data_IF_128855595065
#
_entry.id   IF_128855595065
#
_cell.length_a   1.000
_cell.length_b   1.000
_cell.length_c   1.000
_cell.angle_alpha   90.00
_cell.angle_beta   90.00
_cell.angle_gamma   90.00
#
_symmetry.space_group_name_H-M   'P 1'
#
loop_
_entity.id
_entity.type
_entity.pdbx_description
1 polymer ?
#
# COMPACT_ATOMS: atom_id res chain seq x y z
N UNK A 1 -11.90 -28.75 -5.48
CA UNK A 1 -12.95 -28.24 -6.67
C UNK A 1 -12.06 -27.81 -7.52
N UNK A 2 -12.80 -28.12 -8.89
CA UNK A 2 -12.25 -27.51 -9.74
C UNK A 2 -12.91 -26.35 -10.28
N UNK A 3 -11.95 -24.86 -10.97
CA UNK A 3 -12.36 -23.97 -11.48
C UNK A 3 -11.60 -23.56 -13.27
N UNK A 4 -11.99 -22.88 -13.91
CA UNK A 4 -11.52 -22.37 -15.22
C UNK A 4 -10.66 -21.36 -14.65
N UNK A 5 -10.93 -20.71 -13.95
CA UNK A 5 -9.90 -19.66 -13.28
C UNK A 5 -9.84 -19.74 -11.79
N UNK A 6 -8.92 -19.54 -11.14
CA UNK A 6 -8.89 -18.92 -10.16
C UNK A 6 -8.25 -17.84 -9.58
N UNK A 7 -8.14 -16.85 -9.35
CA UNK A 7 -7.83 -15.29 -9.37
C UNK A 7 -7.24 -15.25 -7.75
N UNK A 8 -5.78 -15.16 -7.36
CA UNK A 8 -5.47 -14.91 -6.13
C UNK A 8 -5.24 -13.16 -5.78
N UNK A 9 -5.60 -12.70 -5.12
CA UNK A 9 -5.88 -11.54 -4.41
C UNK A 9 -7.50 -11.34 -4.25
N UNK A 10 -7.39 -9.90 -3.85
CA UNK A 10 -8.92 -9.51 -3.01
C UNK A 10 -8.94 -7.88 -3.54
N UNK A 11 -7.84 -7.05 -4.49
CA UNK A 11 -7.92 -5.37 -5.06
C UNK A 11 -8.14 -5.83 -6.30
N UNK A 12 -8.50 -4.34 -6.21
CA UNK A 12 -9.03 -3.89 -8.03
C UNK A 12 -9.12 -4.84 -9.07
N UNK A 13 -7.80 -5.16 -8.92
CA UNK A 13 -6.95 -6.20 -10.25
C UNK A 13 -8.03 -7.60 -9.88
N UNK A 14 -8.42 -7.92 -8.93
CA UNK A 14 -8.63 -9.34 -8.47
C UNK A 14 -10.16 -9.18 -9.11
N UNK A 15 -10.68 -8.51 -7.97
CA UNK A 15 -12.04 -7.81 -8.83
C UNK A 15 -12.69 -7.16 -10.44
N UNK A 16 -11.73 -7.10 -10.54
CA UNK A 16 -11.97 -6.28 -12.06
C UNK A 16 -11.66 -7.63 -12.99
N UNK A 17 -11.05 -8.73 -12.57
CA UNK A 17 -10.50 -9.75 -13.59
C UNK A 17 -12.28 -11.14 -13.21
N UNK A 18 -12.28 -11.05 -12.36
CA UNK A 18 -13.40 -11.73 -11.51
C UNK A 18 -14.89 -11.49 -12.32
N UNK A 19 -15.13 -10.13 -11.93
CA UNK A 19 -16.16 -9.47 -12.93
C UNK A 19 -16.31 -10.03 -14.54
N UNK A 20 -14.76 -9.80 -15.33
CA UNK A 20 -14.96 -10.19 -16.71
C UNK A 20 -15.10 -11.80 -16.65
N UNK A 21 -14.41 -12.22 -15.82
CA UNK A 21 -14.80 -13.77 -15.46
C UNK A 21 -15.86 -14.40 -15.69
N UNK A 22 -16.94 -14.01 -15.03
CA UNK A 22 -18.12 -13.80 -14.94
C UNK A 22 -19.12 -13.60 -15.59
N UNK A 23 -18.85 -12.67 -16.50
CA UNK A 23 -19.41 -11.69 -17.10
C UNK A 23 -19.34 -13.04 -18.61
N UNK A 24 -18.20 -13.30 -19.07
CA UNK A 24 -17.97 -14.26 -19.90
C UNK A 24 -17.95 -15.91 -19.35
N UNK A 25 -18.58 -15.87 -18.00
CA UNK A 25 -19.54 -17.15 -18.01
C UNK A 25 -18.35 -18.58 -17.57
N UNK A 26 -16.98 -17.60 -17.20
CA UNK A 26 -16.24 -18.54 -16.67
C UNK A 26 -16.38 -18.86 -15.74
N UNK A 27 -16.35 -20.25 -14.68
CA UNK A 27 -16.12 -20.90 -13.51
C UNK A 27 -14.90 -20.33 -12.78
N UNK A 28 -14.94 -19.30 -11.82
CA UNK A 28 -14.24 -18.63 -11.46
C UNK A 28 -14.37 -18.45 -9.80
N UNK A 29 -12.97 -18.48 -9.42
CA UNK A 29 -12.69 -18.39 -7.88
C UNK A 29 -12.07 -17.13 -7.81
N UNK A 30 -12.33 -16.43 -6.58
CA UNK A 30 -11.33 -14.99 -5.79
C UNK A 30 -10.90 -15.46 -4.47
N UNK A 31 -9.27 -15.18 -4.66
CA UNK A 31 -9.03 -16.10 -3.16
C UNK A 31 -8.20 -14.50 -3.11
N UNK A 32 -7.83 -14.30 -1.55
CA UNK A 32 -7.36 -12.97 -1.19
C UNK A 32 -7.05 -12.88 0.50
N UNK A 33 -6.56 -12.70 1.47
CA UNK A 33 -6.75 -12.70 2.68
C UNK A 33 -6.82 -11.11 3.34
N UNK A 34 -6.59 -9.78 2.39
CA UNK A 34 -6.73 -8.49 2.40
C UNK A 34 -7.96 -8.07 1.66
N UNK A 35 -9.07 -7.71 1.99
CA UNK A 35 -10.44 -7.35 1.29
C UNK A 35 -9.32 -6.06 0.75
N UNK A 36 -10.11 -5.40 -0.63
CA UNK A 36 -9.74 -4.27 -1.33
C UNK A 36 -7.95 -3.52 -1.48
N UNK A 37 -7.19 -4.82 -0.39
CA UNK A 37 -5.89 -4.74 -1.05
C UNK A 37 -5.49 -2.87 -0.55
N UNK A 38 -4.62 -2.53 -1.06
CA UNK A 38 -3.57 -1.36 -1.17
C UNK A 38 -4.74 -0.33 -1.11
N UNK A 39 -6.08 -0.19 -2.04
CA UNK A 39 -6.64 0.75 -3.12
C UNK A 39 -7.99 0.96 -1.65
N UNK A 40 -8.12 -0.27 -0.65
CA UNK A 40 -9.39 0.30 0.52
C UNK A 40 -8.35 0.70 1.89
N UNK A 41 -7.14 0.91 1.88
CA UNK A 41 -6.37 1.98 2.74
C UNK A 41 -5.73 2.81 2.71
N UNK A 42 -6.15 3.14 1.14
CA UNK A 42 -5.44 4.37 0.42
C UNK A 42 -5.80 5.41 0.91
N UNK A 43 -7.44 5.96 1.77
CA UNK A 43 -7.96 7.12 2.17
C UNK A 43 -8.43 7.57 0.55
N UNK A 44 -8.55 8.66 0.48
CA UNK A 44 -9.05 9.75 -0.26
C UNK A 44 -8.81 9.46 -1.70
N UNK A 45 -9.48 8.99 -2.90
CA UNK A 45 -9.09 8.90 -4.17
C UNK A 45 -9.40 10.01 -5.08
N UNK A 46 -8.94 10.62 -5.43
CA UNK A 46 -9.15 11.73 -6.68
C UNK A 46 -8.90 11.32 -8.40
N UNK A 47 -8.33 10.17 -8.69
CA UNK A 47 -7.55 10.10 -10.30
C UNK A 47 -8.54 8.75 -10.35
N UNK A 48 -9.72 8.44 -9.96
CA UNK A 48 -10.68 7.51 -11.07
C UNK A 48 -11.41 7.51 -11.44
N UNK A 49 -11.49 7.65 -12.70
CA UNK A 49 -12.70 8.54 -13.89
C UNK A 49 -13.68 7.55 -13.45
N UNK A 50 -14.78 8.67 -13.12
CA UNK A 50 -16.36 8.78 -12.70
C UNK A 50 -16.62 8.76 -11.62
N UNK A 51 -15.22 8.67 -10.74
CA UNK A 51 -15.54 9.98 -9.16
C UNK A 51 -14.56 10.96 -8.82
N UNK A 52 -15.02 12.25 -8.90
CA UNK A 52 -14.16 13.32 -8.67
C UNK A 52 -13.37 13.26 -7.48
N UNK A 53 -14.15 12.39 -6.79
CA UNK A 53 -13.55 11.84 -5.02
C UNK A 53 -14.50 10.41 -4.64
N UNK A 54 -13.67 9.73 -3.88
CA UNK A 54 -14.14 8.68 -3.23
C UNK A 54 -13.07 8.18 -2.61
N UNK A 55 -13.84 7.33 -1.54
CA UNK A 55 -12.30 6.78 -0.52
C UNK A 55 -12.23 5.36 -1.17
N UNK A 56 -11.08 5.09 -0.66
CA UNK A 56 -10.69 3.92 -1.30
C UNK A 56 -11.74 2.26 -0.77
N UNK A 57 -12.17 2.17 0.51
CA UNK A 57 -12.87 1.24 1.20
C UNK A 57 -13.93 1.25 0.25
N UNK A 58 -14.83 2.41 0.44
CA UNK A 58 -16.06 2.41 -0.54
C UNK A 58 -16.18 2.37 -2.09
N UNK A 59 -14.85 2.69 -2.34
CA UNK A 59 -14.55 2.29 -4.12
C UNK A 59 -14.20 0.27 -4.01
N UNK A 60 -13.52 0.07 -3.16
CA UNK A 60 -13.61 -1.37 -3.21
C UNK A 60 -14.76 -2.20 -2.64
N UNK A 61 -15.72 -1.69 -2.24
CA UNK A 61 -16.98 -1.95 -2.32
C UNK A 61 -18.08 -1.89 -3.12
N UNK A 62 -17.81 -0.97 -3.89
CA UNK A 62 -18.54 -1.11 -5.51
C UNK A 62 -18.06 -2.30 -6.47
N UNK A 63 -16.60 -2.57 -6.34
CA UNK A 63 -16.33 -3.42 -7.37
C UNK A 63 -16.66 -4.66 -6.52
N UNK A 64 -16.69 -5.40 -5.17
CA UNK A 64 -17.06 -6.28 -4.88
C UNK A 64 -18.98 -6.83 -5.02
N UNK A 65 -19.35 -5.81 -5.01
CA UNK A 65 -20.60 -5.81 -5.20
C UNK A 65 -21.02 -6.04 -6.68
N UNK A 66 -20.18 -5.62 -7.44
CA UNK A 66 -20.40 -5.89 -9.07
C UNK A 66 -20.51 -7.58 -9.17
N UNK A 67 -19.17 -7.75 -8.64
CA UNK A 67 -18.95 -9.20 -8.47
C UNK A 67 -19.87 -10.08 -8.28
N UNK A 68 -20.36 -9.92 -7.21
CA UNK A 68 -21.30 -11.22 -6.23
C UNK A 68 -22.61 -10.76 -6.85
N UNK A 69 -22.93 -10.14 -7.76
CA UNK A 69 -23.91 -9.88 -8.78
C UNK A 69 -23.95 -11.19 -9.70
N UNK A 70 -22.60 -11.92 -9.92
CA UNK A 70 -22.63 -13.21 -10.39
C UNK A 70 -22.33 -14.44 -9.57
N UNK A 71 -22.47 -14.30 -8.52
CA UNK A 71 -22.39 -15.74 -7.89
C UNK A 71 -21.28 -15.77 -7.93
N UNK A 72 -20.02 -15.28 -7.71
CA UNK A 72 -18.54 -15.60 -8.07
C UNK A 72 -18.36 -15.40 -6.30
N UNK A 73 -17.89 -16.89 -5.77
CA UNK A 73 -17.29 -17.29 -4.59
C UNK A 73 -16.09 -16.42 -4.54
N UNK A 74 -15.87 -15.95 -3.43
CA UNK A 74 -14.96 -15.31 -2.84
C UNK A 74 -14.35 -16.13 -1.28
N UNK A 75 -13.41 -16.25 -1.34
CA UNK A 75 -12.57 -16.76 -0.01
C UNK A 75 -11.38 -16.36 0.80
N UNK A 76 -11.97 -15.52 1.66
CA UNK A 76 -11.09 -14.89 2.77
C UNK A 76 -9.65 -15.85 3.62
N UNK A 77 -8.91 -15.88 2.37
CA UNK A 77 -7.77 -16.68 2.68
C UNK A 77 -6.59 -16.25 2.36
N UNK A 78 -5.39 -16.41 2.46
CA UNK A 78 -4.38 -16.49 1.83
C UNK A 78 -3.66 -17.66 0.53
N UNK A 79 -3.41 -17.18 -0.24
CA UNK A 79 -2.73 -18.44 -1.39
C UNK A 79 -1.30 -18.38 -1.10
N UNK A 80 -1.29 -19.69 -0.43
CA UNK A 80 0.09 -20.14 0.55
C UNK A 80 1.11 -20.72 -1.46
N UNK A 81 0.59 -21.32 -1.83
CA UNK A 81 1.31 -21.52 -3.23
C UNK A 81 0.67 -22.04 -4.48
N UNK A 82 1.04 -22.25 -5.69
CA UNK A 82 0.38 -22.34 -6.93
C UNK A 82 1.41 -23.14 -7.47
N UNK A 83 1.10 -25.07 -8.04
CA UNK A 83 1.84 -25.52 -8.82
C UNK A 83 1.59 -26.03 -10.11
N UNK A 84 1.83 -26.14 -10.86
CA UNK A 84 1.60 -26.51 -12.42
C UNK A 84 1.79 -27.93 -12.10
N UNK A 85 0.50 -28.72 -12.26
CA UNK A 85 1.05 -30.19 -12.83
C UNK A 85 0.17 -30.48 -13.81
N UNK A 86 0.98 -31.39 -14.85
CA UNK A 86 0.30 -31.57 -15.54
C UNK A 86 -0.55 -30.28 -16.55
N UNK A 87 -1.16 -30.69 -16.99
CA UNK A 87 -2.16 -29.59 -17.51
C UNK A 87 -3.37 -28.41 -16.52
N UNK A 88 -2.88 -28.46 -15.16
CA UNK A 88 -3.79 -28.14 -14.31
C UNK A 88 -2.95 -27.27 -13.35
N UNK A 89 -3.61 -26.35 -12.83
CA UNK A 89 -2.75 -25.59 -11.50
C UNK A 89 -3.20 -26.11 -9.91
N UNK A 90 -2.18 -26.80 -9.25
CA UNK A 90 -3.15 -26.98 -7.98
C UNK A 90 -3.05 -25.36 -7.15
N UNK A 91 -4.27 -24.85 -6.68
CA UNK A 91 -3.88 -23.57 -5.80
C UNK A 91 -4.03 -24.29 -4.34
N UNK A 92 -3.00 -23.61 -3.53
CA UNK A 92 -2.85 -24.04 -2.27
C UNK A 92 -3.61 -22.91 -1.07
N UNK A 93 -4.40 -22.70 -0.34
CA UNK A 93 -4.34 -21.72 0.64
C UNK A 93 -3.55 -22.09 1.94
N UNK A 94 -3.69 -21.04 2.61
CA UNK A 94 -2.70 -21.31 4.01
C UNK A 94 -3.68 -21.80 5.70
N UNK A 95 -5.12 -21.82 5.22
CA UNK A 95 -5.85 -22.27 5.36
C UNK A 95 -5.81 -24.01 5.17
N UNK A 96 -5.18 -24.37 4.47
CA UNK A 96 -5.34 -25.57 3.91
C UNK A 96 -5.93 -26.10 2.75
N UNK A 97 -7.06 -25.59 2.44
CA UNK A 97 -8.18 -25.82 1.20
C UNK A 97 -6.98 -25.64 -0.16
N UNK A 98 -7.43 -26.85 -0.79
CA UNK A 98 -6.87 -26.90 -2.71
C UNK A 98 -8.00 -26.78 -3.20
N UNK A 99 -7.76 -26.24 -4.26
CA UNK A 99 -8.33 -26.17 -5.42
C UNK A 99 -7.63 -26.35 -6.83
N UNK A 100 -8.39 -26.98 -7.51
CA UNK A 100 -7.65 -27.11 -8.90
C UNK A 100 -8.20 -26.33 -10.54
N UNK A 101 -6.96 -25.40 -10.82
CA UNK A 101 -7.83 -24.61 -12.07
C UNK A 101 -6.92 -24.75 -13.00
N UNK A 102 -8.22 -24.54 -13.90
CA UNK A 102 -7.28 -24.36 -15.75
C UNK A 102 -6.25 -23.31 -15.96
N UNK A 103 -6.42 -22.31 -15.15
CA UNK A 103 -5.72 -21.02 -15.26
C UNK A 103 -5.53 -20.04 -13.85
N UNK A 104 -4.45 -19.68 -13.24
CA UNK A 104 -4.03 -18.92 -12.69
C UNK A 104 -4.30 -17.50 -12.98
N UNK A 105 -4.78 -16.06 -12.20
CA UNK A 105 -4.36 -14.55 -12.46
C UNK A 105 -3.74 -14.45 -11.11
N UNK A 106 -2.69 -14.07 -11.13
CA UNK A 106 -1.92 -13.20 -9.93
C UNK A 106 -2.13 -12.03 -9.68
N UNK A 107 -3.36 -11.61 -8.70
CA UNK A 107 -3.61 -10.30 -9.06
C UNK A 107 -3.28 -9.91 -7.34
N UNK A 108 -2.11 -10.48 -6.85
CA UNK A 108 -1.87 -10.38 -5.21
C UNK A 108 -1.11 -9.12 -5.05
N UNK A 109 -1.16 -7.81 -5.51
CA UNK A 109 -0.44 -6.52 -5.47
C UNK A 109 0.42 -6.75 -4.98
N UNK A 110 1.26 -5.87 -4.02
CA UNK A 110 2.32 -5.49 -3.73
C UNK A 110 2.98 -5.50 -1.94
N UNK A 111 4.26 -6.01 -1.62
CA UNK A 111 4.42 -5.63 -0.40
C UNK A 111 5.10 -4.20 -0.43
N UNK A 112 5.18 -3.64 1.06
CA UNK A 112 5.94 -2.21 1.10
C UNK A 112 7.10 -2.38 0.90
N UNK A 113 7.93 -1.68 0.79
CA UNK A 113 9.48 -1.81 0.88
C UNK A 113 9.94 -1.14 2.43
N UNK A 114 10.60 -1.99 3.03
CA UNK A 114 11.24 -1.86 4.75
C UNK A 114 12.40 -1.01 4.28
N UNK A 115 12.89 -0.28 5.31
CA UNK A 115 14.41 0.56 5.48
C UNK A 115 15.11 -0.75 5.54
N UNK A 116 14.99 -1.94 6.19
CA UNK A 116 15.72 -2.62 6.24
C UNK A 116 16.98 -2.44 7.72
N UNK A 117 16.55 -1.61 7.86
CA UNK A 117 17.08 -0.79 9.31
C UNK A 117 17.34 -1.98 10.70
N UNK A 118 17.66 -1.53 11.84
CA UNK A 118 17.60 -2.35 12.77
C UNK A 118 16.55 -1.78 13.66
N UNK A 119 15.96 -2.94 14.21
CA UNK A 119 14.60 -2.39 14.83
C UNK A 119 13.61 -2.02 14.37
N UNK A 120 13.65 -2.11 13.35
CA UNK A 120 11.83 -1.24 12.27
C UNK A 120 11.15 -1.74 12.11
N UNK A 121 11.18 -3.07 12.72
CA UNK A 121 10.13 -3.65 12.50
C UNK A 121 9.39 -3.49 14.42
N UNK A 122 9.93 -3.99 14.77
CA UNK A 122 10.21 -3.42 16.50
C UNK A 122 9.23 -2.52 16.79
N UNK A 123 9.44 -1.22 16.32
CA UNK A 123 8.85 -0.11 16.11
C UNK A 123 7.95 0.25 15.40
N UNK A 124 7.37 -0.89 14.84
CA UNK A 124 6.05 -0.47 13.90
C UNK A 124 4.99 -0.36 15.11
N UNK A 125 4.27 0.61 14.77
CA UNK A 125 3.46 1.64 16.36
C UNK A 125 3.51 2.13 17.38
N UNK A 126 4.69 2.32 17.14
CA UNK A 126 5.94 2.46 17.97
C UNK A 126 6.52 3.97 17.42
N UNK A 127 6.21 4.61 16.81
CA UNK A 127 7.03 5.71 16.20
C UNK A 127 7.44 5.24 14.21
N UNK A 128 7.29 3.97 13.78
CA UNK A 128 6.84 3.81 13.02
C UNK A 128 6.23 3.38 12.09
N UNK A 129 5.56 3.68 11.04
CA UNK A 129 4.50 3.71 10.19
C UNK A 129 4.72 3.50 8.73
N UNK A 130 4.13 2.22 7.94
CA UNK A 130 3.98 2.16 6.62
C UNK A 130 2.33 2.79 6.49
N UNK A 131 1.45 3.21 7.19
CA UNK A 131 0.21 3.86 6.40
C UNK A 131 0.04 5.08 6.88
N UNK A 132 0.44 6.31 5.95
CA UNK A 132 0.55 7.95 5.96
C UNK A 132 -1.23 7.98 6.43
N UNK A 133 -1.81 7.54 5.60
CA UNK A 133 -3.47 8.14 6.13
C UNK A 133 -4.22 7.36 7.48
N UNK A 134 -3.57 6.39 7.50
CA UNK A 134 -4.36 5.33 8.87
C UNK A 134 -3.84 6.30 10.49
N UNK A 135 -2.40 6.87 10.14
CA UNK A 135 -1.71 7.47 11.47
C UNK A 135 -1.55 8.98 11.19
N UNK A 136 -1.73 9.57 10.12
CA UNK A 136 -1.95 10.90 9.55
C UNK A 136 -2.08 12.02 11.42
N UNK A 137 -3.76 11.51 11.49
CA UNK A 137 -4.10 12.31 13.22
C UNK A 137 -3.54 12.38 14.08
N UNK A 138 -2.88 11.10 13.70
CA UNK A 138 -2.21 11.02 15.07
C UNK A 138 -1.00 11.95 15.80
N UNK A 139 0.00 11.77 14.43
CA UNK A 139 0.99 12.99 14.46
C UNK A 139 0.51 14.48 14.56
N UNK A 140 -0.31 14.93 15.22
CA UNK A 140 -0.68 16.22 15.35
C UNK A 140 -0.17 16.79 16.13
N UNK A 141 0.85 18.25 15.66
CA UNK A 141 1.73 18.92 16.20
C UNK A 141 3.09 18.45 16.59
N UNK A 142 3.22 17.18 15.65
CA UNK A 142 4.70 16.41 15.93
C UNK A 142 5.52 16.99 14.79
N UNK A 143 6.70 16.21 14.93
CA UNK A 143 7.60 16.54 13.79
C UNK A 143 7.67 15.10 13.42
N UNK A 144 7.60 14.89 12.76
CA UNK A 144 7.52 13.97 11.45
C UNK A 144 8.56 13.55 10.26
N UNK A 145 9.08 12.15 9.79
CA UNK A 145 9.57 11.80 8.79
C UNK A 145 9.11 10.91 7.66
N UNK A 146 8.87 11.41 6.28
CA UNK A 146 8.73 10.09 5.26
C UNK A 146 10.11 9.96 4.67
N UNK A 147 10.43 8.69 4.36
CA UNK A 147 11.04 8.15 3.81
C UNK A 147 10.75 7.67 2.37
N UNK A 148 11.32 8.10 0.69
CA UNK A 148 10.41 8.06 -0.03
C UNK A 148 10.49 9.02 -1.72
N UNK A 149 10.49 8.81 -2.59
CA UNK A 149 10.49 9.78 -3.18
C UNK A 149 9.32 9.15 -4.40
N UNK A 150 8.21 8.53 -4.12
CA UNK A 150 7.20 8.10 -5.12
C UNK A 150 6.05 8.70 -4.90
N UNK A 151 4.62 8.87 -5.68
CA UNK A 151 3.94 9.09 -5.03
C UNK A 151 3.28 9.40 -3.63
N UNK A 152 3.48 7.63 -3.58
CA UNK A 152 3.08 7.65 -1.59
C UNK A 152 3.85 8.31 -0.68
N UNK A 153 5.01 8.54 -1.01
CA UNK A 153 5.88 9.77 -0.23
C UNK A 153 5.18 11.04 -0.46
N UNK A 154 5.26 11.45 -1.10
CA UNK A 154 4.83 13.17 -1.57
C UNK A 154 3.12 13.32 -1.29
N UNK A 155 2.48 12.15 -1.33
CA UNK A 155 1.17 12.49 -1.13
C UNK A 155 0.59 12.28 0.25
N UNK A 156 1.65 11.16 1.38
CA UNK A 156 2.01 10.83 2.35
C UNK A 156 2.38 12.20 3.34
N UNK A 157 3.53 12.72 2.89
CA UNK A 157 3.87 14.40 2.98
C UNK A 157 2.76 15.08 2.77
N UNK A 158 2.36 15.41 1.98
CA UNK A 158 0.75 16.64 1.56
C UNK A 158 0.08 16.17 2.89
N UNK A 159 -0.49 14.72 3.13
CA UNK A 159 -1.42 14.58 3.98
C UNK A 159 -0.84 14.98 5.42
N UNK A 160 0.68 14.26 6.15
CA UNK A 160 0.94 14.94 7.27
C UNK A 160 0.99 16.01 7.84
N UNK A 161 1.47 16.95 6.28
CA UNK A 161 1.59 18.42 6.54
C UNK A 161 0.32 19.10 7.67
N UNK A 162 -0.79 18.54 7.36
CA UNK A 162 -2.19 19.38 7.38
C UNK A 162 -2.29 18.68 9.05
N UNK A 163 -1.32 18.07 10.23
CA UNK A 163 -1.47 17.38 11.15
C UNK A 163 -0.12 17.94 11.83
N UNK A 164 1.09 17.74 11.35
CA UNK A 164 1.94 17.64 11.96
C UNK A 164 2.72 19.28 11.61
N UNK A 165 3.49 19.26 12.83
CA UNK A 165 4.01 20.86 12.95
C UNK A 165 5.55 21.11 12.09
N UNK A 166 6.04 19.99 11.48
CA UNK A 166 6.96 19.56 10.41
C UNK A 166 6.85 18.49 9.83
N UNK A 167 6.80 18.44 8.29
CA UNK A 167 7.56 16.76 7.70
C UNK A 167 8.92 17.23 7.66
N UNK A 168 9.36 16.38 7.61
CA UNK A 168 10.96 15.92 6.92
C UNK A 168 10.71 14.72 5.54
N UNK A 169 10.81 15.38 4.31
CA UNK A 169 10.88 14.40 3.18
C UNK A 169 11.75 13.89 2.64
N UNK A 170 12.32 12.45 2.86
CA UNK A 170 13.63 12.26 2.85
C UNK A 170 13.47 11.25 1.68
N UNK A 171 14.33 12.06 0.46
CA UNK A 171 14.69 10.63 -0.48
C UNK A 171 16.26 10.68 -0.91
N UNK A 172 16.51 9.92 -1.26
CA UNK A 172 18.02 8.82 -1.29
C UNK A 172 18.36 9.72 -3.03
N UNK A 173 17.34 10.12 -3.69
CA UNK A 173 17.80 10.79 -4.98
C UNK A 173 18.03 12.49 -5.17
N UNK A 174 18.57 13.00 -6.18
CA UNK A 174 18.90 14.80 -6.09
C UNK A 174 17.33 15.13 -6.26
N UNK A 175 16.38 14.28 -7.28
CA UNK A 175 15.37 15.11 -7.96
C UNK A 175 14.07 13.55 -7.56
N UNK A 176 12.60 14.19 -7.50
CA UNK A 176 11.74 13.56 -7.72
C UNK A 176 11.39 12.86 -9.29
N UNK A 177 11.40 12.03 -9.67
CA UNK A 177 11.50 11.81 -11.29
C UNK A 177 9.99 10.51 -11.39
N UNK A 178 9.21 10.53 -10.42
CA UNK A 178 8.12 9.52 -10.49
C UNK A 178 6.66 10.11 -9.81
N UNK A 179 6.44 11.21 -9.13
CA UNK A 179 5.30 11.95 -8.47
C UNK A 179 4.53 12.15 -9.63
N UNK A 180 3.30 12.85 -9.38
CA UNK A 180 2.41 13.33 -9.97
C UNK A 180 2.64 14.81 -9.99
N UNK A 181 3.12 15.57 -11.25
CA UNK A 181 2.87 17.31 -11.32
C UNK A 181 2.24 18.25 -10.67
N UNK A 182 1.27 17.32 -10.35
CA UNK A 182 0.34 18.42 -9.48
C UNK A 182 0.91 18.23 -7.86
N UNK A 183 0.87 17.14 -7.68
CA UNK A 183 1.29 16.95 -5.96
C UNK A 183 2.72 17.38 -5.81
N UNK A 184 3.79 17.84 -6.51
CA UNK A 184 4.79 18.36 -6.68
C UNK A 184 4.58 19.81 -6.39
N UNK A 185 3.41 19.96 -7.05
CA UNK A 185 3.22 21.61 -7.37
C UNK A 185 2.70 21.77 -5.68
N UNK A 186 1.98 21.16 -5.50
CA UNK A 186 1.50 21.38 -4.11
C UNK A 186 2.58 20.93 -2.67
N UNK A 187 3.74 20.34 -3.07
CA UNK A 187 4.78 19.96 -2.19
C UNK A 187 5.32 21.15 -1.94
N UNK A 188 5.97 22.06 -3.03
CA UNK A 188 6.31 23.26 -3.25
C UNK A 188 6.32 24.52 -2.67
N UNK A 189 4.34 24.43 -2.61
CA UNK A 189 3.64 25.69 -1.79
C UNK A 189 4.00 25.37 -0.31
N UNK A 190 4.25 24.11 0.18
CA UNK A 190 3.71 23.51 1.53
C UNK A 190 4.78 24.07 2.31
N UNK A 191 4.54 24.87 3.67
CA UNK A 191 5.50 25.90 4.32
C UNK A 191 5.65 24.63 5.42
N UNK A 192 5.55 23.89 5.92
CA UNK A 192 6.19 22.96 6.80
C UNK A 192 6.69 21.91 6.48
N UNK A 193 6.73 21.44 5.08
CA UNK A 193 7.48 20.67 4.68
C UNK A 193 8.47 20.48 3.95
N UNK A 194 10.05 19.89 4.43
CA UNK A 194 11.29 20.29 4.06
C UNK A 194 11.87 18.93 3.15
N UNK A 195 12.04 19.42 2.27
CA UNK A 195 12.19 18.01 1.52
C UNK A 195 14.00 18.04 1.66
N UNK A 196 14.31 16.74 2.21
CA UNK A 196 15.97 17.01 2.59
C UNK A 196 16.60 15.32 1.45
N UNK A 197 16.91 15.75 0.11
CA UNK A 197 17.25 15.65 -1.11
C UNK A 197 18.44 14.45 -1.05
N UNK A 198 18.70 13.37 -1.75
CA UNK A 198 20.06 12.55 -2.16
C UNK A 198 21.02 12.19 -0.42
N UNK A 199 19.42 11.65 0.32
CA UNK A 199 19.97 11.79 2.03
C UNK A 199 19.45 9.76 2.18
N UNK A 200 20.12 9.05 2.71
CA UNK A 200 19.36 7.98 3.37
C UNK A 200 19.36 7.97 4.98
N UNK A 201 18.07 7.07 5.01
CA UNK A 201 18.43 7.39 6.57
C UNK A 201 18.98 6.10 7.29
N UNK A 202 20.10 6.15 7.95
CA UNK A 202 20.69 4.88 8.40
C UNK A 202 20.34 4.03 10.10
N UNK A 203 20.08 5.09 10.48
CA UNK A 203 19.61 4.73 12.19
C UNK A 203 18.30 4.66 12.58
N UNK A 204 17.72 3.87 13.44
CA UNK A 204 16.17 4.31 14.23
C UNK A 204 16.68 4.91 15.61
N UNK A 205 16.68 5.90 16.07
CA UNK A 205 17.43 5.54 17.50
C UNK A 205 16.22 5.94 18.20
N UNK A 206 15.99 4.81 19.74
CA UNK A 206 15.04 5.61 20.67
C UNK A 206 15.26 4.17 21.87
N UNK A 207 14.28 4.44 23.08
CA UNK A 207 14.51 3.26 23.97
C UNK A 207 12.94 2.30 23.94
N UNK A 208 11.66 3.13 24.00
CA UNK A 208 10.84 2.38 24.19
C UNK A 208 10.04 2.90 22.62
N UNK A 209 10.30 3.34 21.89
CA UNK A 209 10.23 3.50 20.79
C UNK A 209 10.78 4.39 19.59
N UNK A 210 10.25 5.36 19.03
CA UNK A 210 11.40 5.98 17.58
C UNK A 210 11.59 7.55 18.56
N UNK A 211 12.69 8.04 18.52
CA UNK A 211 12.83 8.87 18.94
C UNK A 211 13.16 10.09 18.31
N UNK A 212 13.99 9.66 17.17
CA UNK A 212 14.95 9.70 16.42
C UNK A 212 15.50 8.76 15.39
N UNK A 213 15.76 10.08 14.33
CA UNK A 213 16.34 9.33 13.32
C UNK A 213 17.74 9.67 12.93
N UNK A 214 18.91 8.83 12.47
CA UNK A 214 20.00 9.12 11.84
C UNK A 214 19.93 9.65 10.04
N UNK A 215 20.74 10.38 9.59
CA UNK A 215 20.90 10.17 8.47
C UNK A 215 22.30 10.30 7.99
N UNK A 216 22.72 9.82 6.72
CA UNK A 216 24.56 9.97 5.72
C UNK A 216 24.72 11.25 5.31
N UNK A 217 23.99 12.08 5.56
CA UNK A 217 24.31 13.79 5.63
C UNK A 217 24.63 14.99 6.67
N UNK A 218 25.40 15.65 6.51
CA UNK A 218 25.03 16.99 7.86
C UNK A 218 24.33 17.53 7.33
N UNK A 219 23.28 17.14 7.19
CA UNK A 219 21.76 18.16 7.37
C UNK A 219 21.85 19.30 8.90
N UNK A 220 21.68 20.42 8.58
CA UNK A 220 22.16 21.55 9.77
C UNK A 220 21.17 20.85 11.00
N UNK A 221 20.46 19.79 11.23
CA UNK A 221 19.85 18.84 12.01
C UNK A 221 20.50 17.70 12.11
N UNK A 222 20.88 17.72 13.35
CA UNK A 222 22.54 16.54 13.32
C UNK A 222 21.42 15.34 13.97
N UNK A 223 20.23 15.33 14.31
CA UNK A 223 18.75 14.68 14.69
C UNK A 223 17.90 15.50 14.70
N UNK A 224 17.12 14.45 13.56
CA UNK A 224 15.53 14.79 13.48
C UNK A 224 14.86 13.91 14.59
N UNK A 225 14.68 15.06 15.67
CA UNK A 225 13.25 13.99 16.57
C UNK A 225 12.02 13.85 16.29
N UNK A 226 11.48 12.65 16.19
CA UNK A 226 10.06 12.25 15.31
C UNK A 226 8.94 12.45 16.84
#
# INVERSE_FOLDING_TARGET
TYYDVVIAGQGAAAFAAGLYAARYQIKSLIIGETFGGETATGGLIENYPGYPEIDGFDLMLKFKEQVEKYDVPIIDDKVDSVKKQENLFQVKTFGGEMFSAGTVILAVGRNRRTLNLKNEEEWVGRGVSYCSTCDAPMHKNNVVAIVGGGNAAVEGALLLSRYASTVYLIYRKEEFTRPEPISLQQLNQSKNIKQVMSTNVTQLNGVDGLDSISIDKAYNLSLIHI
#
